data_IF_427164464856
#
_entry.id   IF_427164464856
#
_cell.length_a   1.000
_cell.length_b   1.000
_cell.length_c   1.000
_cell.angle_alpha   90.00
_cell.angle_beta   90.00
_cell.angle_gamma   90.00
#
_symmetry.space_group_name_H-M   'P 1'
#
loop_
_entity.id
_entity.type
_entity.pdbx_description
1 polymer ?
#
# COMPACT_ATOMS: atom_id res chain seq x y z
N UNK A 1 49.19 -18.26 -66.61
CA UNK A 1 49.25 -18.94 -64.63
C UNK A 1 48.30 -18.02 -64.02
N UNK A 2 46.84 -18.67 -63.21
CA UNK A 2 46.23 -17.98 -62.63
C UNK A 2 46.86 -17.91 -60.63
N UNK A 3 47.33 -16.88 -60.03
CA UNK A 3 47.18 -17.06 -59.25
C UNK A 3 46.54 -16.67 -58.12
N UNK A 4 45.50 -17.61 -57.34
CA UNK A 4 44.48 -17.87 -56.41
C UNK A 4 44.75 -16.59 -55.87
N UNK A 5 43.92 -15.29 -54.86
CA UNK A 5 42.85 -15.43 -54.18
C UNK A 5 42.75 -16.06 -52.49
N UNK A 6 42.31 -15.21 -51.75
CA UNK A 6 42.31 -15.33 -50.28
C UNK A 6 42.75 -14.48 -49.33
N UNK A 7 42.53 -13.87 -49.05
CA UNK A 7 42.58 -13.79 -47.15
C UNK A 7 42.06 -12.52 -47.43
N UNK A 8 40.56 -12.01 -47.06
CA UNK A 8 40.00 -10.38 -46.84
C UNK A 8 38.47 -10.93 -46.38
N UNK A 9 38.61 -12.04 -45.26
CA UNK A 9 36.80 -12.60 -45.01
C UNK A 9 36.94 -13.62 -43.83
N UNK A 10 37.62 -12.37 -42.59
CA UNK A 10 37.26 -12.75 -41.56
C UNK A 10 36.39 -11.42 -40.57
N UNK A 11 36.75 -10.59 -41.36
CA UNK A 11 36.96 -9.24 -40.12
C UNK A 11 35.28 -8.28 -40.34
N UNK A 12 34.71 -8.31 -42.16
CA UNK A 12 33.71 -7.96 -42.18
C UNK A 12 32.26 -8.79 -41.80
N UNK A 13 32.38 -10.02 -41.13
CA UNK A 13 31.55 -11.15 -40.99
C UNK A 13 31.07 -10.94 -39.89
N UNK A 14 31.82 -10.08 -38.80
CA UNK A 14 31.78 -9.91 -37.39
C UNK A 14 30.77 -8.96 -36.94
N UNK A 15 31.02 -7.91 -37.99
CA UNK A 15 30.39 -6.27 -37.61
C UNK A 15 28.60 -7.32 -38.82
N UNK A 16 28.56 -7.85 -38.96
CA UNK A 16 26.94 -7.78 -39.28
C UNK A 16 26.13 -8.59 -38.38
N UNK A 17 27.23 -9.20 -37.13
CA UNK A 17 26.42 -9.48 -36.51
C UNK A 17 26.35 -8.85 -35.27
N UNK A 18 26.36 -7.66 -35.33
CA UNK A 18 26.51 -6.78 -33.77
C UNK A 18 24.90 -6.11 -33.98
N UNK A 19 24.02 -5.91 -35.43
CA UNK A 19 22.85 -5.07 -35.63
C UNK A 19 21.68 -5.78 -34.93
N UNK A 20 21.53 -6.75 -34.07
CA UNK A 20 19.87 -7.58 -34.43
C UNK A 20 19.82 -8.19 -32.39
N UNK A 21 20.73 -7.06 -31.50
CA UNK A 21 20.22 -7.01 -29.99
C UNK A 21 19.02 -6.31 -29.82
N UNK A 22 17.87 -6.15 -30.49
CA UNK A 22 16.82 -5.57 -29.85
C UNK A 22 15.90 -6.18 -28.27
N UNK A 23 17.04 -6.37 -27.86
CA UNK A 23 16.21 -6.50 -26.48
C UNK A 23 15.30 -5.42 -25.78
N UNK A 24 14.75 -5.42 -26.20
CA UNK A 24 13.14 -4.81 -25.97
C UNK A 24 12.29 -5.47 -25.16
N UNK A 25 12.82 -5.95 -23.63
CA UNK A 25 11.82 -6.36 -23.13
C UNK A 25 10.90 -5.63 -23.11
N UNK A 26 9.37 -5.80 -23.81
CA UNK A 26 8.13 -5.36 -23.47
C UNK A 26 8.04 -4.27 -22.03
N UNK A 27 8.46 -3.58 -21.90
CA UNK A 27 8.25 -3.43 -20.93
C UNK A 27 6.32 -3.34 -20.26
N UNK A 28 6.30 -4.41 -19.28
CA UNK A 28 5.07 -4.83 -18.94
C UNK A 28 4.14 -3.69 -18.83
N UNK A 29 3.28 -3.47 -19.62
CA UNK A 29 1.95 -3.01 -19.27
C UNK A 29 1.95 -2.60 -17.71
N UNK A 30 2.16 -1.80 -17.28
CA UNK A 30 2.49 -1.15 -15.60
C UNK A 30 1.05 -1.42 -15.33
N UNK A 31 0.25 -2.19 -14.88
CA UNK A 31 -1.39 -2.62 -14.46
C UNK A 31 -1.50 -1.53 -13.77
N UNK A 32 -3.02 -0.69 -14.07
CA UNK A 32 -2.83 0.31 -13.13
C UNK A 32 -3.11 0.48 -11.83
N UNK A 33 -1.65 0.90 -11.05
CA UNK A 33 -1.89 1.49 -9.96
C UNK A 33 -3.38 2.05 -9.45
N UNK A 34 -4.26 1.64 -8.48
CA UNK A 34 -5.53 2.42 -7.74
C UNK A 34 -4.89 3.91 -7.21
N UNK A 35 -5.56 4.96 -7.85
CA UNK A 35 -6.00 6.41 -7.55
C UNK A 35 -5.35 6.83 -6.30
N UNK A 36 -5.50 5.78 -5.39
CA UNK A 36 -5.17 5.67 -3.66
C UNK A 36 -3.35 6.23 -3.61
N UNK A 37 -2.99 5.17 -4.60
CA UNK A 37 -1.58 4.89 -4.26
C UNK A 37 -0.27 5.51 -5.28
N UNK A 38 -1.20 6.39 -6.01
CA UNK A 38 0.02 7.04 -6.98
C UNK A 38 0.36 8.74 -6.56
N UNK A 39 0.35 9.34 -5.54
CA UNK A 39 0.63 9.85 -4.99
C UNK A 39 1.59 9.63 -3.58
N UNK A 40 2.73 10.44 -3.42
CA UNK A 40 3.60 10.25 -2.22
C UNK A 40 2.72 10.82 -0.94
N UNK A 41 2.07 11.96 -0.96
CA UNK A 41 1.61 12.78 -0.55
C UNK A 41 0.98 12.43 0.79
N UNK A 42 1.47 12.51 2.01
CA UNK A 42 0.15 12.13 3.37
C UNK A 42 -0.78 12.61 3.29
N UNK A 43 -1.99 11.32 3.56
CA UNK A 43 -3.52 11.73 3.46
C UNK A 43 -3.89 11.87 5.39
N UNK A 44 -4.58 13.34 4.95
CA UNK A 44 -4.91 13.53 6.44
C UNK A 44 -6.55 12.71 6.89
N UNK A 45 -6.55 11.71 8.03
CA UNK A 45 -7.59 10.98 8.09
C UNK A 45 -7.51 11.49 9.53
N UNK A 46 -9.50 11.28 9.36
CA UNK A 46 -9.66 11.28 10.83
C UNK A 46 -10.38 9.94 10.90
N UNK A 47 -10.70 9.37 12.51
CA UNK A 47 -11.24 7.96 12.77
C UNK A 47 -11.69 8.33 13.99
N UNK A 48 -13.07 7.69 14.49
CA UNK A 48 -12.96 7.56 15.94
C UNK A 48 -13.76 6.29 16.16
N UNK A 49 -12.58 5.46 17.16
CA UNK A 49 -13.09 3.66 17.62
C UNK A 49 -12.56 3.63 18.80
N UNK A 50 -13.45 2.38 19.27
CA UNK A 50 -12.44 2.11 20.90
C UNK A 50 -11.24 1.24 20.16
N UNK A 51 -10.49 1.10 21.04
CA UNK A 51 -9.08 0.62 20.66
C UNK A 51 -9.55 -1.03 21.59
N UNK A 52 -10.98 -0.73 22.62
CA UNK A 52 -10.99 -1.70 23.23
C UNK A 52 -11.69 -2.84 22.59
N UNK A 53 -12.52 -2.25 21.96
CA UNK A 53 -13.81 -2.67 21.05
C UNK A 53 -12.93 -3.51 19.42
N UNK A 54 -12.44 -2.56 19.11
CA UNK A 54 -11.56 -3.38 17.73
C UNK A 54 -10.99 -4.64 18.67
N UNK A 55 -10.54 -4.16 19.50
CA UNK A 55 -9.84 -5.74 20.34
C UNK A 55 -10.69 -7.25 20.53
N UNK A 56 -11.87 -7.04 21.16
CA UNK A 56 -12.91 -7.77 21.88
C UNK A 56 -13.58 -8.19 20.93
N UNK A 57 -14.49 -7.12 20.30
CA UNK A 57 -15.63 -7.14 19.06
C UNK A 57 -15.43 -7.86 17.67
N UNK A 58 -14.04 -7.83 17.49
CA UNK A 58 -13.81 -8.02 16.10
C UNK A 58 -12.91 -9.73 16.10
N UNK A 59 -13.04 -9.90 14.81
CA UNK A 59 -12.25 -11.12 14.60
C UNK A 59 -11.95 -11.40 13.18
N UNK A 60 -11.61 -12.44 12.65
CA UNK A 60 -11.28 -12.15 10.84
C UNK A 60 -12.58 -12.14 9.72
N UNK A 61 -13.78 -12.82 10.70
CA UNK A 61 -15.21 -12.53 9.85
C UNK A 61 -15.56 -10.81 10.31
N UNK A 62 -15.90 -10.65 11.28
CA UNK A 62 -16.41 -9.45 11.98
C UNK A 62 -16.01 -8.35 11.94
N UNK A 63 -16.75 -7.24 11.33
CA UNK A 63 -16.09 -5.68 11.42
C UNK A 63 -16.67 -4.95 12.12
N UNK A 64 -16.30 -3.74 12.54
CA UNK A 64 -17.36 -2.85 12.94
C UNK A 64 -17.70 -1.72 11.69
N UNK A 65 -18.44 -1.27 12.06
CA UNK A 65 -18.86 -0.09 10.65
C UNK A 65 -18.40 1.18 11.66
N UNK A 66 -17.68 1.94 10.47
CA UNK A 66 -17.04 3.57 11.00
C UNK A 66 -17.52 4.56 9.29
N UNK A 67 -17.22 5.25 10.17
CA UNK A 67 -17.39 6.77 8.94
C UNK A 67 -15.32 7.09 8.82
N UNK A 68 -14.88 7.31 8.15
CA UNK A 68 -13.91 7.64 8.06
C UNK A 68 -14.18 9.00 7.38
N UNK A 69 -13.39 10.39 7.82
CA UNK A 69 -13.12 11.42 7.33
C UNK A 69 -11.58 11.69 6.87
N UNK A 70 -11.20 11.82 5.29
CA UNK A 70 -10.12 12.40 4.73
C UNK A 70 -10.50 13.44 4.02
N UNK A 71 -9.17 14.13 3.65
CA UNK A 71 -9.32 15.22 3.21
C UNK A 71 -8.43 14.77 1.67
N UNK A 72 -9.59 15.78 0.70
CA UNK A 72 -9.28 15.63 -1.03
C UNK A 72 -7.94 16.87 -1.21
N UNK A 73 -7.54 16.52 -2.39
CA UNK A 73 -6.59 17.38 -2.84
C UNK A 73 -6.75 19.22 -2.76
N UNK A 74 -7.97 19.15 -3.28
CA UNK A 74 -8.66 20.73 -2.72
C UNK A 74 -8.72 21.11 -1.81
N UNK A 75 -7.92 19.98 -0.80
CA UNK A 75 -7.95 20.88 1.42
C UNK A 75 -9.69 20.43 1.70
N UNK A 76 -10.92 20.25 0.93
CA UNK A 76 -11.88 20.08 1.35
C UNK A 76 -12.25 18.58 2.12
N UNK A 77 -12.83 17.86 3.06
CA UNK A 77 -13.06 17.00 4.05
C UNK A 77 -14.16 15.97 3.23
N UNK A 78 -13.99 15.05 3.08
CA UNK A 78 -14.75 13.92 2.78
C UNK A 78 -15.01 13.09 3.92
N UNK A 79 -15.86 12.45 3.68
CA UNK A 79 -16.76 10.94 4.28
C UNK A 79 -16.50 10.02 3.60
N UNK A 80 -16.02 8.73 4.33
CA UNK A 80 -16.37 7.50 3.67
C UNK A 80 -16.73 6.45 4.66
N UNK A 81 -18.06 5.77 3.99
CA UNK A 81 -18.01 4.57 5.10
C UNK A 81 -16.93 3.58 5.36
N UNK A 82 -16.61 2.73 5.95
CA UNK A 82 -15.17 1.74 6.15
C UNK A 82 -16.35 0.69 7.39
N UNK A 83 -15.79 -0.17 7.24
CA UNK A 83 -15.42 -1.77 8.23
C UNK A 83 -14.41 -1.61 8.76
N UNK A 84 -14.13 -1.62 9.84
CA UNK A 84 -12.76 -2.29 11.04
C UNK A 84 -12.36 -3.10 11.18
N UNK A 85 -11.42 -3.75 11.29
CA UNK A 85 -11.28 -4.85 12.36
C UNK A 85 -9.68 -4.77 13.08
N UNK A 86 -10.08 -5.22 13.84
CA UNK A 86 -8.07 -5.27 14.56
C UNK A 86 -7.45 -6.86 13.98
N UNK A 87 -6.46 -6.82 13.36
CA UNK A 87 -5.40 -8.41 13.04
C UNK A 87 -4.74 -8.41 13.49
N UNK A 88 -3.63 -9.45 13.11
CA UNK A 88 -2.60 -9.84 13.68
C UNK A 88 -2.97 -10.87 14.70
N UNK A 89 -2.28 -11.19 15.04
CA UNK A 89 -2.12 -12.27 16.75
C UNK A 89 -1.74 -11.87 17.91
N UNK A 90 -0.09 -11.40 17.95
CA UNK A 90 0.56 -10.78 18.96
C UNK A 90 0.26 -9.44 18.90
N UNK A 91 0.30 -8.45 17.68
CA UNK A 91 0.02 -7.11 18.15
C UNK A 91 -1.15 -7.07 18.70
N UNK A 92 -2.21 -7.43 18.31
CA UNK A 92 -3.58 -7.26 18.72
C UNK A 92 -3.50 -7.53 20.25
N UNK A 93 -2.87 -8.47 20.70
CA UNK A 93 -2.90 -8.99 22.28
C UNK A 93 -2.10 -7.99 22.89
N UNK A 94 -0.96 -7.68 22.53
CA UNK A 94 0.33 -6.77 23.52
C UNK A 94 -0.21 -5.31 22.65
N UNK A 95 0.25 -4.82 22.18
CA UNK A 95 -0.20 -3.30 21.02
C UNK A 95 -1.73 -2.42 21.87
N UNK A 96 -1.19 -1.32 22.29
CA UNK A 96 -2.10 -0.44 22.84
C UNK A 96 -3.22 -0.15 21.66
N UNK A 97 -2.64 0.26 20.22
CA UNK A 97 -3.00 0.06 19.08
C UNK A 97 -3.14 -0.88 18.25
N UNK A 98 -4.26 -1.59 18.06
CA UNK A 98 -4.11 -3.22 17.12
C UNK A 98 -4.02 -2.46 15.87
N UNK A 99 -3.27 -2.99 15.08
CA UNK A 99 -3.47 -2.84 13.40
C UNK A 99 -4.50 -3.42 13.14
N UNK A 100 -5.00 -2.35 11.93
CA UNK A 100 -6.82 -2.54 11.76
C UNK A 100 -6.69 -2.93 10.13
N UNK A 101 -7.69 -3.93 9.69
CA UNK A 101 -7.93 -3.84 8.71
C UNK A 101 -9.07 -3.27 8.63
N UNK A 102 -8.76 -2.45 6.81
CA UNK A 102 -10.02 -1.41 7.04
C UNK A 102 -10.63 -1.95 5.10
N UNK A 103 -11.68 -1.88 5.25
CA UNK A 103 -12.65 -2.74 4.38
C UNK A 103 -13.79 -1.58 3.64
N UNK A 104 -13.52 -1.22 2.54
CA UNK A 104 -14.52 -0.79 1.81
C UNK A 104 -15.74 -1.07 0.70
N UNK A 105 -16.90 -0.96 0.34
CA UNK A 105 -17.34 -1.68 0.04
C UNK A 105 -17.01 -1.14 -1.74
N UNK A 106 -17.23 -2.02 -2.83
CA UNK A 106 -16.78 -1.62 -4.21
C UNK A 106 -17.78 -0.44 -4.62
N UNK A 107 -19.43 -0.07 -4.14
CA UNK A 107 -20.15 0.72 -4.34
C UNK A 107 -19.81 2.37 -3.67
N UNK A 108 -19.44 2.03 -2.38
CA UNK A 108 -18.75 3.18 -2.00
C UNK A 108 -17.88 3.51 -1.77
N UNK A 109 -16.75 3.10 -2.79
CA UNK A 109 -15.17 3.37 -3.07
C UNK A 109 -15.44 4.26 -4.42
N UNK A 110 -16.54 3.89 -5.24
CA UNK A 110 -16.71 4.20 -6.34
C UNK A 110 -16.71 5.78 -6.64
N UNK A 111 -15.62 6.44 -7.50
CA UNK A 111 -15.94 7.72 -7.74
C UNK A 111 -15.28 8.49 -6.38
N UNK A 112 -14.29 7.90 -5.69
CA UNK A 112 -13.67 8.29 -4.34
C UNK A 112 -12.06 7.96 -5.17
N UNK A 113 -11.47 8.45 -4.48
CA UNK A 113 -9.75 8.14 -3.92
C UNK A 113 -9.33 6.76 -4.04
N UNK A 114 -10.12 6.10 -3.14
CA UNK A 114 -10.32 4.41 -2.32
C UNK A 114 -10.58 3.87 -3.65
N UNK A 115 -11.36 4.27 -4.53
CA UNK A 115 -11.87 3.23 -6.00
C UNK A 115 -10.44 2.34 -6.14
N UNK A 116 -10.91 0.75 -6.39
CA UNK A 116 -10.07 0.07 -6.59
C UNK A 116 -9.66 -1.07 -5.20
N UNK A 117 -9.93 -0.31 -4.08
CA UNK A 117 -9.45 -0.82 -3.16
C UNK A 117 -10.68 -1.47 -2.34
N UNK A 118 -10.37 -2.71 -1.81
CA UNK A 118 -11.48 -3.38 -1.06
C UNK A 118 -11.20 -3.70 0.06
N UNK A 119 -9.85 -4.06 0.57
CA UNK A 119 -9.52 -5.17 1.94
C UNK A 119 -7.76 -4.05 1.95
N UNK A 120 -8.00 -2.93 2.26
CA UNK A 120 -6.56 -2.40 2.94
C UNK A 120 -6.03 -2.85 4.17
N UNK A 121 -4.37 -2.45 4.55
CA UNK A 121 -4.56 -2.78 5.87
C UNK A 121 -3.74 -1.34 6.10
N UNK A 122 -3.53 -1.04 7.52
CA UNK A 122 -3.15 0.23 8.26
C UNK A 122 -2.67 0.02 9.66
N UNK A 123 -1.17 -0.16 9.34
CA UNK A 123 0.06 -0.07 10.25
C UNK A 123 -0.20 0.95 10.45
N UNK A 124 -0.23 1.12 12.46
CA UNK A 124 -0.21 2.29 13.51
C UNK A 124 0.83 2.05 14.20
N UNK A 125 1.39 2.78 15.49
CA UNK A 125 2.00 2.17 16.55
C UNK A 125 1.74 1.57 17.58
N UNK A 126 2.22 0.70 17.73
CA UNK A 126 2.61 -0.55 18.97
C UNK A 126 1.95 0.23 19.96
N UNK A 127 2.59 0.86 20.89
CA UNK A 127 2.75 1.69 21.93
C UNK A 127 2.62 3.08 21.92
N UNK A 128 1.67 3.91 23.02
CA UNK A 128 2.24 4.89 23.24
C UNK A 128 3.29 5.84 23.93
N UNK A 129 4.31 5.36 22.53
CA UNK A 129 5.79 5.75 23.30
C UNK A 129 6.12 6.84 21.94
N UNK A 130 7.43 7.70 23.04
CA UNK A 130 7.69 8.87 21.66
C UNK A 130 8.30 8.29 20.21
N UNK A 131 8.78 7.24 20.52
CA UNK A 131 9.30 6.77 18.98
C UNK A 131 8.61 5.81 18.36
N UNK A 132 7.18 5.78 18.66
CA UNK A 132 5.81 5.15 18.08
C UNK A 132 6.19 5.40 16.53
N UNK A 133 6.04 6.58 16.28
CA UNK A 133 5.83 7.07 14.92
C UNK A 133 6.73 6.85 13.87
N UNK A 134 8.26 6.91 14.56
CA UNK A 134 9.62 6.96 13.66
C UNK A 134 9.81 5.35 13.15
N UNK A 135 9.24 4.89 14.20
CA UNK A 135 9.21 3.09 14.00
C UNK A 135 8.08 2.58 12.73
N UNK A 136 7.09 3.25 12.73
CA UNK A 136 6.13 3.38 11.80
C UNK A 136 6.39 3.72 10.35
N UNK A 137 7.43 4.92 10.37
CA UNK A 137 7.79 5.52 9.49
C UNK A 137 9.15 4.26 8.61
N UNK A 138 9.36 4.42 9.43
CA UNK A 138 10.64 2.91 9.24
C UNK A 138 10.25 2.29 8.44
N UNK A 139 9.47 1.18 9.23
CA UNK A 139 8.32 0.42 8.07
C UNK A 139 7.70 0.45 6.83
N UNK A 140 7.13 1.66 6.69
CA UNK A 140 7.15 2.36 5.87
C UNK A 140 8.19 2.52 4.75
N UNK A 141 9.57 2.69 4.96
CA UNK A 141 10.42 3.15 4.02
C UNK A 141 10.97 1.55 3.53
N UNK A 142 10.72 0.74 4.33
CA UNK A 142 11.01 -0.33 4.02
C UNK A 142 10.33 -1.10 3.32
N UNK A 143 8.79 -0.82 3.18
CA UNK A 143 8.10 -1.18 2.02
C UNK A 143 8.18 -0.49 0.19
N UNK A 144 9.04 0.72 0.66
CA UNK A 144 9.40 1.73 -0.36
C UNK A 144 10.61 1.06 -0.94
N UNK A 145 11.23 0.77 -0.03
CA UNK A 145 12.74 0.03 -0.47
C UNK A 145 12.56 -1.27 -1.08
N UNK A 146 11.73 -1.86 -0.87
CA UNK A 146 11.05 -2.83 -1.75
C UNK A 146 10.88 -2.81 -3.15
N UNK A 147 9.90 -1.65 -3.31
CA UNK A 147 9.56 -1.67 -4.19
C UNK A 147 10.21 -1.16 -5.42
N UNK A 148 11.72 -1.24 -5.04
CA UNK A 148 13.04 -0.56 -5.67
C UNK A 148 13.96 -2.31 -5.91
N UNK A 149 13.75 -2.75 -5.30
CA UNK A 149 14.69 -4.06 -5.61
C UNK A 149 13.63 -5.15 -6.10
N UNK A 150 12.40 -5.39 -6.06
CA UNK A 150 11.64 -6.41 -6.57
C UNK A 150 10.22 -5.84 -7.32
N UNK A 151 10.28 -6.40 -8.38
CA UNK A 151 9.13 -6.13 -9.31
C UNK A 151 7.59 -6.19 -8.82
N UNK A 152 7.11 -7.37 -7.76
CA UNK A 152 6.29 -7.64 -6.90
C UNK A 152 6.21 -6.96 -5.56
N UNK A 153 5.49 -5.45 -5.37
CA UNK A 153 5.79 -5.53 -4.34
C UNK A 153 4.09 -4.45 -4.14
N UNK A 154 3.98 -4.14 -2.71
CA UNK A 154 2.37 -3.87 -2.40
C UNK A 154 3.20 -2.33 -2.82
N UNK A 155 2.16 -1.56 -3.03
CA UNK A 155 1.82 0.07 -2.62
C UNK A 155 2.04 0.65 -1.28
N UNK A 156 2.13 1.58 -0.75
CA UNK A 156 1.46 2.08 0.22
C UNK A 156 1.21 3.91 0.41
N UNK A 157 1.15 4.00 1.43
CA UNK A 157 0.75 5.65 0.90
C UNK A 157 0.68 6.06 2.69
N UNK A 158 1.62 6.86 3.31
CA UNK A 158 1.63 7.08 4.87
C UNK A 158 0.20 8.17 4.87
N UNK A 159 -0.14 7.99 6.25
CA UNK A 159 -1.37 9.06 6.90
C UNK A 159 -0.84 9.66 7.79
N UNK A 160 -1.55 10.58 8.06
CA UNK A 160 -1.40 11.31 9.47
C UNK A 160 -2.83 11.27 10.01
N UNK A 161 -3.20 10.28 10.86
CA UNK A 161 -4.05 10.17 11.67
C UNK A 161 -5.05 10.91 12.97
N UNK A 162 -5.69 12.10 13.08
CA UNK A 162 -6.59 12.15 14.61
C UNK A 162 -7.54 11.51 14.98
N UNK A 163 -6.95 10.26 15.80
CA UNK A 163 -8.01 8.96 16.18
C UNK A 163 -9.11 9.58 17.83
N UNK A 164 -9.90 9.97 17.61
CA UNK A 164 -10.76 9.57 18.71
C UNK A 164 -11.29 8.37 19.15
N UNK A 165 -10.35 8.07 20.29
CA UNK A 165 -10.25 7.21 21.10
C UNK A 165 -11.46 6.96 22.23
N UNK A 166 -12.67 6.14 21.49
CA UNK A 166 -13.79 6.17 22.81
C UNK A 166 -13.26 4.89 23.86
N UNK A 167 -13.78 5.40 25.22
CA UNK A 167 -12.68 4.95 26.83
C UNK A 167 -14.00 5.16 27.05
N UNK A 168 -15.27 4.43 27.22
CA UNK A 168 -16.67 4.13 28.41
C UNK A 168 -16.97 5.47 27.61
N UNK A 169 -17.52 6.34 28.68
CA UNK A 169 -17.69 7.35 28.62
C UNK A 169 -16.91 8.91 27.75
N UNK A 170 -15.37 8.40 27.85
CA UNK A 170 -14.61 9.85 28.07
C UNK A 170 -13.90 9.06 26.57
N UNK A 171 -13.75 10.50 25.82
CA UNK A 171 -12.55 10.56 24.48
C UNK A 171 -11.33 10.59 24.47
N UNK A 172 -10.40 9.78 24.56
CA UNK A 172 -9.33 10.33 24.48
C UNK A 172 -8.58 10.85 22.79
N UNK A 173 -8.38 12.00 22.50
CA UNK A 173 -7.22 12.15 21.21
C UNK A 173 -5.72 11.47 21.00
N UNK A 174 -5.45 11.19 19.77
CA UNK A 174 -4.03 10.74 19.28
C UNK A 174 -4.00 11.55 17.95
N UNK A 175 -2.76 11.98 17.75
CA UNK A 175 -2.15 12.49 16.54
C UNK A 175 -1.21 10.97 16.22
N UNK A 176 -1.32 10.32 15.11
CA UNK A 176 -0.82 9.01 14.96
C UNK A 176 -0.12 9.06 13.43
N UNK A 177 1.06 9.01 13.41
CA UNK A 177 1.76 8.36 11.71
C UNK A 177 1.42 7.36 11.68
N UNK A 178 0.55 6.68 10.06
CA UNK A 178 0.22 5.68 9.92
C UNK A 178 0.14 5.51 8.57
N UNK A 179 -0.01 4.61 7.95
CA UNK A 179 0.09 4.30 6.56
C UNK A 179 -0.79 3.04 6.04
N UNK A 180 -1.31 2.95 4.53
CA UNK A 180 -1.80 2.00 4.30
C UNK A 180 -1.26 1.20 3.60
N UNK A 181 -1.31 -0.10 3.29
CA UNK A 181 -0.58 -1.15 2.32
C UNK A 181 -1.66 -1.76 1.56
N UNK A 182 -1.57 -1.23 0.19
CA UNK A 182 -2.58 -1.68 -0.96
C UNK A 182 -3.32 -3.20 -0.72
N UNK A 183 -4.30 -3.40 -1.13
CA UNK A 183 -5.22 -4.94 -1.56
C UNK A 183 -4.16 -5.65 -1.86
N UNK A 184 -3.97 -7.15 -1.61
CA UNK A 184 -3.20 -8.18 -1.90
C UNK A 184 -3.40 -8.51 -3.48
N UNK A 185 -5.41 -8.48 -3.81
CA UNK A 185 -6.15 -8.70 -4.80
C UNK A 185 -5.04 -7.63 -5.74
N UNK A 186 -5.12 -6.66 -5.55
CA UNK A 186 -4.20 -5.37 -6.19
C UNK A 186 -3.20 -5.52 -6.93
N UNK A 187 -2.28 -6.50 -5.88
CA UNK A 187 -1.15 -7.06 -6.11
C UNK A 187 -1.04 -8.39 -7.12
N UNK A 188 -1.75 -9.05 -7.25
CA UNK A 188 -1.85 -10.48 -7.25
C UNK A 188 -2.55 -10.19 -9.22
N UNK A 189 -3.45 -9.32 -8.98
CA UNK A 189 -4.35 -8.91 -10.37
C UNK A 189 -2.63 -8.11 -11.39
N UNK A 190 -2.33 -7.27 -10.76
CA UNK A 190 -0.73 -6.88 -11.34
C UNK A 190 0.23 -7.49 -11.56
N UNK A 191 0.38 -8.78 -11.40
CA UNK A 191 1.37 -9.96 -11.89
C UNK A 191 0.67 -11.21 -12.32
N UNK A 192 -0.93 -11.24 -12.44
CA UNK A 192 -1.66 -12.37 -13.24
C UNK A 192 -1.38 -13.55 -12.22
N UNK A 193 -1.02 -13.34 -11.03
CA UNK A 193 -1.31 -14.03 -9.32
C UNK A 193 -2.85 -14.54 -9.11
N UNK A 194 -2.63 -14.96 -7.54
CA UNK A 194 -4.03 -16.03 -7.21
C UNK A 194 -3.78 -15.80 -6.10
N UNK A 195 -4.45 -15.10 -5.34
CA UNK A 195 -4.38 -15.42 -3.81
C UNK A 195 -5.22 -16.51 -2.47
#
# INVERSE_FOLDING_TARGET
MKKQLILSFPLVLFLLFSGLVTGQTELSVEKEVTPLFTTTEPLQVKLTYSNKEMRNKTNDSTYLDNVMEYQKEDGTWATIDVRLRARGNWRRKNCYFPPIKVKIKKKVAAGTIFEGNKNMKMVVPCLLQKQGDDKVLCELLAYRIYEILSPYHYKSRRLNIQLSEKRGKKIKEHSVEAFLIEDIDNVADRHEGNV
#
